data_IF_605961956632
#
_entry.id   IF_605961956632
#
_cell.length_a   1.000
_cell.length_b   1.000
_cell.length_c   1.000
_cell.angle_alpha   90.00
_cell.angle_beta   90.00
_cell.angle_gamma   90.00
#
_symmetry.space_group_name_H-M   'P 1'
#
loop_
_entity.id
_entity.type
_entity.pdbx_description
1 polymer ?
#
# COMPACT_ATOMS: atom_id res chain seq x y z
N UNK A 1 19.28 -11.39 -0.32
CA UNK A 1 20.19 -12.35 0.45
C UNK A 1 20.22 -11.93 2.07
N UNK A 2 20.14 -12.62 3.00
CA UNK A 2 20.56 -12.92 4.39
C UNK A 2 21.83 -12.31 4.11
N UNK A 3 22.19 -12.14 5.65
CA UNK A 3 23.91 -12.04 6.11
C UNK A 3 24.27 -13.39 5.85
N UNK A 4 24.11 -14.19 6.62
CA UNK A 4 24.98 -15.51 6.31
C UNK A 4 25.33 -15.93 4.66
N UNK A 5 24.39 -15.78 3.62
CA UNK A 5 24.52 -15.90 2.33
C UNK A 5 25.79 -14.82 2.01
N UNK A 6 25.70 -14.09 2.44
CA UNK A 6 26.62 -12.79 2.18
C UNK A 6 28.01 -13.27 2.59
N UNK A 7 28.01 -13.95 3.49
CA UNK A 7 29.15 -14.38 4.50
C UNK A 7 29.78 -15.38 3.45
N UNK A 8 28.80 -16.48 3.09
CA UNK A 8 29.42 -17.65 2.22
C UNK A 8 29.73 -16.97 0.73
N UNK A 9 29.20 -16.22 0.58
CA UNK A 9 29.52 -15.64 -1.00
C UNK A 9 30.73 -14.95 -0.61
N UNK A 10 31.01 -14.18 0.08
CA UNK A 10 32.03 -13.76 0.13
C UNK A 10 33.51 -14.63 0.38
N UNK A 11 33.62 -15.53 1.38
CA UNK A 11 34.35 -16.48 1.51
C UNK A 11 34.82 -17.28 0.15
N UNK A 12 33.54 -17.48 -0.72
CA UNK A 12 33.65 -18.22 -1.55
C UNK A 12 34.42 -17.78 -2.76
N UNK A 13 34.17 -16.33 -2.88
CA UNK A 13 34.59 -15.77 -4.18
C UNK A 13 35.60 -14.73 -3.80
N UNK A 14 35.75 -14.49 -2.62
CA UNK A 14 36.89 -13.42 -2.52
C UNK A 14 38.38 -13.53 -1.51
N UNK A 15 37.87 -14.78 -0.64
CA UNK A 15 38.57 -16.04 -0.03
C UNK A 15 39.20 -15.19 1.33
N UNK A 16 38.34 -14.50 1.77
CA UNK A 16 38.51 -13.96 2.91
C UNK A 16 36.70 -14.31 4.13
N UNK A 17 37.12 -14.19 5.20
CA UNK A 17 35.58 -13.92 5.99
C UNK A 17 35.20 -12.48 6.22
N UNK A 18 33.67 -12.59 6.20
CA UNK A 18 32.93 -11.51 6.18
C UNK A 18 31.51 -12.05 7.54
N UNK A 19 31.43 -11.75 8.74
CA UNK A 19 30.95 -12.24 9.16
C UNK A 19 29.58 -11.62 9.69
N UNK A 20 28.54 -12.18 9.88
CA UNK A 20 26.79 -11.47 9.75
C UNK A 20 27.08 -10.09 10.53
N UNK A 21 27.79 -10.42 11.86
CA UNK A 21 27.81 -8.97 12.47
C UNK A 21 28.16 -8.27 11.83
N UNK A 22 29.90 -8.24 10.74
CA UNK A 22 30.20 -7.13 10.15
C UNK A 22 29.18 -6.21 9.25
N UNK A 23 28.27 -7.58 8.20
CA UNK A 23 27.71 -7.60 7.32
C UNK A 23 26.71 -6.55 7.77
N UNK A 24 26.18 -6.82 9.12
CA UNK A 24 25.13 -6.08 9.77
C UNK A 24 25.29 -4.90 9.43
N UNK A 25 26.80 -4.17 10.34
CA UNK A 25 27.83 -2.92 11.21
C UNK A 25 27.71 -2.36 9.62
N UNK A 26 27.89 -2.42 8.33
CA UNK A 26 27.97 -2.14 6.96
C UNK A 26 26.87 -1.74 6.86
N UNK A 27 25.62 -2.85 7.20
CA UNK A 27 24.50 -1.76 6.57
C UNK A 27 23.95 -0.76 7.71
N UNK A 28 24.05 -0.68 8.85
CA UNK A 28 24.11 0.11 9.94
C UNK A 28 24.30 1.44 9.27
N UNK A 29 25.16 1.97 8.66
CA UNK A 29 25.81 2.83 8.24
C UNK A 29 24.88 3.78 6.93
N UNK A 30 23.66 2.39 6.81
CA UNK A 30 22.58 3.47 5.90
C UNK A 30 21.56 4.16 6.80
N UNK A 31 21.72 4.10 8.19
CA UNK A 31 20.57 4.60 8.91
C UNK A 31 20.84 6.19 8.61
N UNK A 32 21.21 6.48 8.79
CA UNK A 32 21.22 8.37 8.20
C UNK A 32 20.69 9.04 7.06
N UNK A 33 21.58 7.56 5.63
CA UNK A 33 20.64 8.25 4.90
C UNK A 33 19.10 7.34 4.40
N UNK A 34 18.67 6.72 5.58
CA UNK A 34 17.66 6.54 5.85
C UNK A 34 16.62 7.14 6.04
N UNK A 35 17.26 8.12 7.48
CA UNK A 35 16.60 9.34 7.91
C UNK A 35 16.06 10.62 7.59
N UNK A 36 17.82 10.71 6.66
CA UNK A 36 17.81 12.22 5.33
C UNK A 36 16.64 11.55 3.94
N UNK A 37 16.43 10.28 4.23
CA UNK A 37 15.34 10.24 2.57
C UNK A 37 13.80 10.29 3.22
N UNK A 38 13.52 9.78 4.63
CA UNK A 38 12.53 10.28 4.99
C UNK A 38 11.92 11.54 5.51
N UNK A 39 13.12 12.40 5.96
CA UNK A 39 12.90 13.74 5.88
C UNK A 39 12.85 14.67 4.76
N UNK A 40 13.02 14.28 3.12
CA UNK A 40 13.92 14.91 2.33
C UNK A 40 12.42 15.40 1.93
N UNK A 41 12.54 16.95 1.02
CA UNK A 41 11.75 17.50 0.41
C UNK A 41 10.86 16.71 -0.68
N UNK A 42 9.29 16.83 -0.42
CA UNK A 42 8.16 16.27 -1.41
C UNK A 42 7.53 17.21 -2.60
N UNK A 43 7.18 17.08 -3.50
CA UNK A 43 6.68 18.02 -4.66
C UNK A 43 5.37 18.31 -3.51
N UNK A 44 5.18 20.04 -4.15
CA UNK A 44 4.00 20.13 -3.53
C UNK A 44 2.63 20.07 -3.96
N UNK A 45 2.16 19.07 -4.69
CA UNK A 45 1.00 18.49 -5.24
C UNK A 45 1.48 16.97 -5.61
N UNK A 46 0.39 15.87 -5.36
CA UNK A 46 0.32 14.64 -5.44
C UNK A 46 -1.26 14.20 -6.10
N UNK A 47 -1.75 13.90 -7.85
CA UNK A 47 -2.45 13.80 -8.12
C UNK A 47 -3.02 12.62 -7.61
N UNK A 48 -2.66 11.44 -7.17
CA UNK A 48 -2.82 10.26 -6.89
C UNK A 48 -1.58 9.60 -5.42
N UNK A 49 -1.98 9.90 -4.53
CA UNK A 49 -1.37 8.80 -3.24
C UNK A 49 -2.17 7.79 -2.87
N UNK A 50 -1.21 6.30 -2.67
CA UNK A 50 -1.52 4.80 -2.09
C UNK A 50 -1.65 4.71 -1.46
N UNK A 51 -2.04 4.10 0.39
CA UNK A 51 -1.42 4.30 0.96
C UNK A 51 -2.16 1.94 1.36
N UNK A 52 -1.17 1.31 1.32
CA UNK A 52 -1.17 0.08 1.38
C UNK A 52 -0.17 -0.69 2.61
N UNK A 53 -0.42 -1.91 3.05
CA UNK A 53 0.32 -2.67 3.82
C UNK A 53 0.98 -3.75 3.50
N UNK A 54 2.27 -3.89 3.81
CA UNK A 54 2.41 -5.30 3.82
C UNK A 54 3.14 -5.99 5.42
N UNK A 55 2.51 -7.21 5.70
CA UNK A 55 2.30 -7.48 7.10
C UNK A 55 4.49 -8.59 7.26
N UNK A 56 5.24 -8.22 8.15
CA UNK A 56 6.37 -8.82 8.55
C UNK A 56 6.26 -9.40 9.84
N UNK A 57 6.78 -10.40 9.89
CA UNK A 57 7.31 -10.78 11.26
C UNK A 57 8.87 -10.38 12.04
N UNK A 58 8.39 -9.39 13.25
CA UNK A 58 9.58 -8.74 13.41
C UNK A 58 9.34 -9.36 15.39
N UNK A 59 11.24 -9.94 15.57
CA UNK A 59 11.36 -9.79 16.66
C UNK A 59 11.18 -8.25 17.67
N UNK A 60 10.39 -8.22 19.22
CA UNK A 60 10.48 -7.17 20.24
C UNK A 60 10.55 -7.88 21.46
N UNK A 61 11.85 -7.91 22.20
CA UNK A 61 11.36 -8.18 23.43
C UNK A 61 11.18 -9.65 23.48
N UNK A 62 12.06 -10.20 22.36
CA UNK A 62 11.94 -11.68 22.47
C UNK A 62 10.79 -12.57 21.98
N UNK A 63 9.51 -11.62 21.62
CA UNK A 63 8.37 -11.85 21.27
C UNK A 63 8.76 -11.79 19.99
N UNK A 64 7.86 -12.92 18.97
CA UNK A 64 7.70 -12.42 17.93
C UNK A 64 6.51 -11.60 17.65
N UNK A 65 6.50 -10.48 17.09
CA UNK A 65 4.72 -9.96 16.55
C UNK A 65 5.05 -9.48 15.02
N UNK A 66 3.85 -9.68 14.93
CA UNK A 66 3.80 -9.36 13.18
C UNK A 66 3.16 -7.77 12.86
N UNK A 67 3.87 -7.31 12.35
CA UNK A 67 3.73 -5.53 12.30
C UNK A 67 3.68 -5.43 10.92
N UNK A 68 2.77 -4.29 11.04
CA UNK A 68 2.55 -3.68 9.69
C UNK A 68 3.62 -2.48 8.98
N UNK A 69 3.75 -2.72 7.81
CA UNK A 69 5.11 -2.01 7.13
C UNK A 69 3.38 -0.98 6.03
N UNK A 70 3.40 0.19 6.43
CA UNK A 70 2.36 0.86 5.33
C UNK A 70 3.31 1.80 4.37
N UNK A 71 3.04 1.39 3.20
CA UNK A 71 3.97 2.71 1.97
C UNK A 71 2.96 3.01 1.27
N UNK A 72 3.39 4.16 1.61
CA UNK A 72 3.13 5.76 0.66
C UNK A 72 3.30 5.78 -0.63
N UNK A 73 2.51 5.86 -1.69
CA UNK A 73 3.18 5.95 -2.95
C UNK A 73 2.40 6.98 -3.62
N UNK A 74 3.58 7.72 -3.97
CA UNK A 74 2.85 9.34 -4.63
C UNK A 74 2.96 8.93 -6.07
N UNK A 75 1.90 9.77 -6.82
CA UNK A 75 2.28 9.92 -8.20
C UNK A 75 2.29 11.66 -8.16
N UNK A 76 3.60 12.15 -8.54
CA UNK A 76 3.63 13.60 -8.92
C UNK A 76 2.77 13.96 -10.23
N UNK A 77 2.52 15.28 -10.49
CA UNK A 77 2.32 15.82 -11.40
C UNK A 77 2.98 15.47 -12.79
N UNK A 78 3.77 15.23 -12.64
CA UNK A 78 4.40 14.62 -14.05
C UNK A 78 4.36 13.17 -14.30
N UNK A 79 3.30 12.99 -13.95
CA UNK A 79 3.04 10.73 -13.53
C UNK A 79 4.04 10.06 -13.54
N UNK A 80 5.03 10.59 -12.59
CA UNK A 80 5.85 9.41 -12.03
C UNK A 80 6.27 9.55 -10.68
N UNK A 81 6.22 7.84 -10.18
CA UNK A 81 5.94 7.57 -9.03
C UNK A 81 6.73 7.22 -8.33
N UNK A 82 6.40 7.68 -7.06
CA UNK A 82 7.68 7.91 -6.17
C UNK A 82 7.17 7.18 -5.12
N UNK A 83 7.80 6.40 -3.82
CA UNK A 83 7.25 5.54 -2.41
C UNK A 83 7.93 7.58 -1.57
N UNK A 84 6.79 8.25 -0.90
CA UNK A 84 6.82 9.54 -0.55
C UNK A 84 7.15 8.87 1.13
N UNK A 85 6.62 7.71 2.06
CA UNK A 85 7.49 7.54 3.11
C UNK A 85 6.69 5.71 3.57
N UNK A 86 7.73 5.59 4.62
CA UNK A 86 7.58 4.04 4.87
C UNK A 86 7.10 4.17 6.20
N UNK A 87 6.45 3.59 7.06
CA UNK A 87 6.07 3.63 8.23
C UNK A 87 5.98 2.33 8.67
N UNK A 88 6.68 1.77 10.02
CA UNK A 88 6.72 0.84 10.74
C UNK A 88 5.73 1.06 11.99
N UNK A 89 4.59 0.04 12.29
CA UNK A 89 4.20 0.24 13.17
C UNK A 89 2.51 -0.88 13.75
N UNK A 90 2.21 -1.06 14.81
CA UNK A 90 0.93 -1.75 15.42
C UNK A 90 -0.42 -0.75 15.34
N UNK A 91 0.02 0.75 15.28
CA UNK A 91 -1.26 1.90 15.40
C UNK A 91 -1.77 1.59 14.31
N UNK A 92 -3.40 1.85 13.73
CA UNK A 92 -4.47 2.26 13.18
C UNK A 92 -4.90 3.05 13.70
N UNK A 93 -4.62 4.29 14.72
CA UNK A 93 -5.62 4.92 15.56
C UNK A 93 -5.36 6.13 14.54
N UNK A 94 -6.33 7.13 14.71
CA UNK A 94 -6.81 8.44 13.80
C UNK A 94 -5.73 9.22 14.20
N UNK A 95 -4.92 9.04 15.03
CA UNK A 95 -3.98 10.00 15.50
C UNK A 95 -2.70 9.82 15.37
N UNK A 96 -2.52 8.29 14.40
CA UNK A 96 -1.48 7.66 14.27
C UNK A 96 -1.33 8.31 12.56
N UNK A 97 -2.46 8.14 12.05
CA UNK A 97 -2.65 8.92 10.80
C UNK A 97 -2.75 10.00 10.21
N UNK A 98 -3.07 11.02 11.64
CA UNK A 98 -3.06 12.58 11.42
C UNK A 98 -1.43 12.59 11.45
N UNK A 99 -0.59 12.18 12.22
CA UNK A 99 0.20 12.17 12.46
C UNK A 99 1.60 11.72 10.86
N UNK A 100 1.21 10.91 9.94
CA UNK A 100 1.81 10.71 8.93
C UNK A 100 1.24 11.58 7.89
N UNK A 101 0.20 12.28 7.82
CA UNK A 101 -0.16 13.40 6.63
C UNK A 101 0.30 14.25 7.41
N UNK A 102 0.75 15.18 8.65
CA UNK A 102 1.37 15.94 9.19
C UNK A 102 2.67 15.73 8.67
N UNK A 103 3.47 14.51 8.56
CA UNK A 103 4.53 14.63 8.00
C UNK A 103 4.98 14.89 6.88
N UNK A 104 3.92 14.49 5.60
CA UNK A 104 4.14 14.75 4.13
C UNK A 104 3.78 16.16 4.34
N UNK A 105 2.94 16.67 4.75
CA UNK A 105 2.86 18.41 5.07
C UNK A 105 4.07 19.04 5.08
N UNK A 106 4.80 18.71 6.27
CA UNK A 106 5.86 19.18 6.65
C UNK A 106 7.12 19.12 5.99
N UNK A 107 7.25 18.07 4.87
CA UNK A 107 7.99 17.67 3.99
C UNK A 107 7.95 18.67 2.93
N UNK A 108 6.36 19.32 2.61
CA UNK A 108 6.27 20.31 1.37
C UNK A 108 4.66 20.10 0.54
N UNK A 109 4.40 18.95 1.06
CA UNK A 109 3.10 18.42 0.44
C UNK A 109 2.01 19.95 1.10
N UNK A 110 1.16 20.47 -0.41
CA UNK A 110 0.22 21.31 -0.27
C UNK A 110 -1.04 20.65 -0.42
N UNK A 111 -1.08 20.21 -1.74
CA UNK A 111 -2.08 19.24 -2.11
C UNK A 111 -2.66 17.58 -2.46
N UNK A 112 -3.35 16.82 -2.38
CA UNK A 112 -3.42 15.68 -2.49
C UNK A 112 -4.95 15.54 -3.14
N UNK A 113 -4.94 15.52 -4.69
CA UNK A 113 -6.31 15.60 -5.07
C UNK A 113 -7.48 14.09 -4.49
N UNK A 114 -6.50 13.12 -4.50
CA UNK A 114 -7.43 11.63 -4.63
C UNK A 114 -6.09 11.02 -3.81
N UNK A 115 -6.44 10.51 -2.59
CA UNK A 115 -6.09 9.27 -1.49
C UNK A 115 -6.70 8.09 -1.35
N UNK A 116 -6.40 7.02 -2.23
CA UNK A 116 -6.68 5.48 -2.39
C UNK A 116 -5.75 4.55 -1.00
N UNK A 117 -6.55 4.11 -0.16
CA UNK A 117 -6.24 3.34 1.03
C UNK A 117 -7.35 2.57 1.31
N UNK A 118 -7.09 0.46 1.12
CA UNK A 118 -8.19 -0.02 2.40
C UNK A 118 -8.93 0.64 3.60
N UNK A 119 -9.48 0.48 3.95
CA UNK A 119 -10.90 0.87 4.75
C UNK A 119 -9.74 0.83 6.44
N UNK A 120 -9.18 1.68 6.68
CA UNK A 120 -7.65 1.98 7.71
C UNK A 120 -8.57 2.41 8.67
N UNK A 121 -8.62 2.28 10.11
CA UNK A 121 -9.25 2.93 11.08
C UNK A 121 -8.89 4.04 11.44
N UNK A 122 -9.62 5.14 11.04
CA UNK A 122 -9.66 6.44 11.42
C UNK A 122 -8.96 7.42 10.26
N UNK A 123 -8.51 6.98 8.74
CA UNK A 123 -8.35 7.14 8.16
C UNK A 123 -8.53 8.55 7.09
N UNK A 124 -10.46 8.27 7.42
CA UNK A 124 -11.01 9.26 6.35
C UNK A 124 -11.25 10.60 7.62
N UNK A 125 -11.33 10.32 8.83
CA UNK A 125 -11.34 11.62 10.07
C UNK A 125 -10.04 12.31 9.81
N UNK A 126 -8.73 11.61 9.49
CA UNK A 126 -7.38 12.23 9.52
C UNK A 126 -7.48 12.84 8.42
N UNK A 127 -7.59 12.27 7.28
CA UNK A 127 -7.30 12.82 5.83
C UNK A 127 -8.22 14.43 5.83
N UNK A 128 -9.72 14.54 6.53
CA UNK A 128 -10.51 15.15 6.67
C UNK A 128 -10.11 16.96 7.40
N UNK A 129 -9.04 16.24 8.47
CA UNK A 129 -8.42 17.13 9.14
C UNK A 129 -7.26 17.77 8.21
N UNK A 130 -6.11 16.57 7.70
CA UNK A 130 -4.93 17.28 7.37
C UNK A 130 -5.31 17.84 5.55
N UNK A 131 -6.27 17.25 5.17
CA UNK A 131 -6.50 17.51 3.41
C UNK A 131 -7.44 17.54 3.19
N UNK A 132 -8.60 18.58 3.80
CA UNK A 132 -9.83 18.88 3.84
C UNK A 132 -10.22 19.04 2.30
N UNK A 133 -9.89 19.09 1.55
CA UNK A 133 -9.89 19.20 -0.69
C UNK A 133 -9.97 17.47 -0.76
N UNK A 134 -9.03 16.38 -0.02
CA UNK A 134 -8.62 15.42 -0.83
C UNK A 134 -9.99 14.15 -0.97
N UNK A 135 -10.10 13.85 -1.84
CA UNK A 135 -11.10 12.58 -2.24
C UNK A 135 -10.30 11.83 -1.99
N UNK A 136 -11.02 11.06 -0.72
CA UNK A 136 -10.63 9.91 -0.13
C UNK A 136 -11.65 8.59 -1.12
N UNK A 137 -10.99 7.99 -1.91
CA UNK A 137 -11.53 6.18 -2.44
C UNK A 137 -10.87 5.48 -1.62
N UNK A 138 -11.71 4.38 -1.22
CA UNK A 138 -11.49 3.24 -0.84
C UNK A 138 -10.91 2.24 -2.00
N UNK A 139 -10.01 1.55 -1.44
CA UNK A 139 -9.34 1.03 -3.13
C UNK A 139 -10.17 -0.50 -3.12
N UNK A 140 -10.73 -0.74 -4.43
CA UNK A 140 -11.70 -1.24 -4.92
C UNK A 140 -10.89 -2.72 -4.75
N UNK A 141 -10.00 -2.86 -5.24
CA UNK A 141 -9.06 -4.53 -5.50
C UNK A 141 -9.23 -4.35 -4.25
N UNK A 142 -8.81 -3.85 -3.00
CA UNK A 142 -9.09 -4.58 -1.58
C UNK A 142 -10.64 -5.15 -1.42
N UNK A 143 -11.21 -4.14 -1.51
CA UNK A 143 -13.26 -4.09 -1.76
C UNK A 143 -13.17 -5.70 -2.32
N UNK A 144 -13.07 -5.99 -3.07
CA UNK A 144 -13.04 -7.14 -4.00
C UNK A 144 -13.06 -8.65 -3.28
N UNK A 145 -11.36 -8.36 -3.16
CA UNK A 145 -10.70 -9.57 -2.18
C UNK A 145 -11.17 -9.69 -1.10
N UNK A 146 -12.12 -8.98 -0.43
CA UNK A 146 -11.88 -8.56 0.89
C UNK A 146 -13.36 -9.31 0.35
N UNK A 147 -14.39 -9.36 -0.18
CA UNK A 147 -15.69 -10.14 -1.09
C UNK A 147 -15.92 -11.10 -0.87
N UNK A 148 -14.49 -11.40 -2.36
CA UNK A 148 -14.67 -12.72 -2.40
C UNK A 148 -14.03 -13.44 -1.73
N UNK A 149 -13.32 -13.67 0.01
CA UNK A 149 -12.68 -14.60 0.68
C UNK A 149 -14.13 -15.06 1.15
N UNK A 150 -15.02 -14.95 1.23
CA UNK A 150 -16.57 -15.42 1.55
C UNK A 150 -16.94 -16.26 0.32
N UNK A 151 -16.95 -16.21 -0.82
CA UNK A 151 -17.44 -16.94 -1.73
C UNK A 151 -16.45 -18.21 -2.16
N UNK A 152 -17.45 -19.09 -2.88
CA UNK A 152 -16.81 -20.31 -2.66
C UNK A 152 -16.04 -20.32 -4.07
N UNK A 153 -14.70 -21.01 -4.67
CA UNK A 153 -14.06 -21.20 -5.75
C UNK A 153 -15.03 -21.00 -7.33
N UNK A 154 -15.59 -21.89 -7.19
CA UNK A 154 -16.52 -22.61 -8.25
C UNK A 154 -17.50 -21.34 -8.77
N UNK A 155 -18.05 -19.97 -7.75
CA UNK A 155 -18.59 -18.89 -7.99
C UNK A 155 -17.80 -18.01 -8.59
N UNK A 156 -16.38 -17.73 -7.35
CA UNK A 156 -15.52 -16.35 -7.32
C UNK A 156 -15.48 -15.77 -8.92
N UNK A 157 -15.63 -16.89 -10.25
CA UNK A 157 -14.99 -16.05 -11.39
C UNK A 157 -16.75 -14.93 -11.78
N UNK A 158 -17.73 -15.89 -11.25
CA UNK A 158 -19.43 -14.83 -12.08
C UNK A 158 -19.54 -13.86 -10.81
N UNK A 159 -18.96 -14.20 -9.60
CA UNK A 159 -19.09 -13.11 -8.52
C UNK A 159 -18.22 -11.79 -9.12
N UNK A 160 -16.99 -11.71 -9.62
CA UNK A 160 -16.05 -11.07 -9.67
C UNK A 160 -16.56 -10.21 -11.04
N UNK A 161 -17.06 -10.86 -11.72
CA UNK A 161 -17.79 -10.30 -13.23
C UNK A 161 -19.00 -9.66 -12.71
N UNK A 162 -19.83 -9.95 -11.98
CA UNK A 162 -20.69 -8.97 -11.18
C UNK A 162 -20.47 -7.92 -10.15
N UNK A 163 -19.45 -7.91 -9.89
CA UNK A 163 -18.43 -7.23 -9.01
C UNK A 163 -18.07 -6.12 -9.65
N UNK A 164 -17.67 -6.39 -10.87
CA UNK A 164 -16.98 -5.25 -12.12
C UNK A 164 -18.51 -4.29 -12.93
N UNK A 165 -19.55 -5.02 -12.91
CA UNK A 165 -20.50 -4.06 -13.13
C UNK A 165 -20.70 -3.08 -12.14
N UNK A 166 -20.51 -3.13 -11.57
CA UNK A 166 -20.71 -2.16 -9.97
C UNK A 166 -19.59 -0.84 -10.60
N UNK A 167 -18.45 -0.80 -10.60
CA UNK A 167 -17.18 0.23 -10.87
C UNK A 167 -16.97 0.78 -11.89
N UNK A 168 -17.22 -0.45 -12.62
CA UNK A 168 -17.46 -0.22 -14.38
C UNK A 168 -18.49 0.79 -14.50
N UNK A 169 -19.53 1.25 -14.16
CA UNK A 169 -20.96 1.37 -14.56
C UNK A 169 -20.47 2.74 -14.63
N UNK A 170 -21.26 3.76 -15.36
CA UNK A 170 -20.67 5.02 -16.22
C UNK A 170 -21.19 6.28 -15.33
N UNK A 171 -22.44 6.17 -14.32
CA UNK A 171 -22.27 6.90 -13.27
C UNK A 171 -22.44 6.16 -11.95
N UNK A 172 -22.67 6.86 -10.72
CA UNK A 172 -23.09 6.51 -9.95
C UNK A 172 -24.24 6.09 -9.27
N UNK A 173 -25.31 6.43 -10.10
CA UNK A 173 -26.65 5.67 -9.93
C UNK A 173 -26.55 4.42 -10.30
N UNK A 174 -25.75 4.22 -11.68
CA UNK A 174 -25.66 2.90 -12.46
C UNK A 174 -25.72 1.70 -11.10
N UNK A 175 -23.71 2.68 -10.88
CA UNK A 175 -23.36 1.65 -10.06
C UNK A 175 -23.68 1.08 -8.33
N UNK A 176 -24.68 1.87 -8.05
CA UNK A 176 -25.39 1.74 -6.89
C UNK A 176 -26.71 0.53 -7.00
N UNK A 177 -27.12 1.09 -8.22
CA UNK A 177 -28.33 -0.10 -8.79
C UNK A 177 -28.04 -1.36 -9.08
N UNK A 178 -26.79 -1.60 -9.58
CA UNK A 178 -26.10 -2.55 -10.65
C UNK A 178 -25.54 -3.60 -8.81
N UNK A 179 -24.90 -2.62 -7.18
CA UNK A 179 -24.83 -3.33 -6.39
C UNK A 179 -25.93 -3.71 -5.69
N UNK A 180 -27.39 -3.40 -5.97
CA UNK A 180 -28.27 -4.18 -5.15
C UNK A 180 -28.63 -5.08 -6.06
N UNK A 181 -29.03 -5.18 -7.09
CA UNK A 181 -29.22 -6.42 -7.93
C UNK A 181 -27.92 -7.45 -7.82
N UNK A 182 -26.64 -7.05 -7.84
CA UNK A 182 -25.43 -8.46 -6.87
C UNK A 182 -25.74 -8.53 -5.84
N UNK A 183 -26.38 -7.81 -4.79
CA UNK A 183 -26.69 -8.06 -3.42
C UNK A 183 -27.83 -8.80 -3.59
N UNK A 184 -28.99 -8.53 -4.50
CA UNK A 184 -30.19 -9.87 -4.44
C UNK A 184 -29.60 -11.06 -5.17
N UNK A 185 -29.26 -11.19 -6.34
CA UNK A 185 -28.70 -12.38 -6.76
C UNK A 185 -27.72 -13.37 -5.88
N UNK A 186 -26.74 -12.80 -4.67
CA UNK A 186 -26.03 -13.69 -4.63
C UNK A 186 -26.44 -14.07 -2.81
N UNK A 187 -27.51 -13.27 -2.50
CA UNK A 187 -27.94 -12.94 -1.14
C UNK A 187 -28.56 -14.75 -0.24
N UNK A 188 -29.35 -15.05 -1.14
CA UNK A 188 -29.57 -16.81 -0.53
C UNK A 188 -28.28 -17.06 -0.40
N UNK A 189 -27.16 -17.69 -1.50
CA UNK A 189 -25.75 -17.98 -1.29
C UNK A 189 -24.94 -17.80 -0.48
N UNK A 190 -24.76 -16.54 -0.36
CA UNK A 190 -23.43 -15.71 0.15
C UNK A 190 -24.01 -14.30 1.27
N UNK A 191 -25.05 -14.68 2.14
CA UNK A 191 -26.12 -13.94 2.80
C UNK A 191 -24.73 -12.52 3.28
N UNK A 192 -25.54 -11.57 3.37
CA UNK A 192 -24.08 -10.69 4.04
C UNK A 192 -22.52 -10.38 3.55
N UNK A 193 -22.80 -10.90 2.18
CA UNK A 193 -21.32 -10.73 1.40
C UNK A 193 -21.39 -9.09 0.98
N UNK A 194 -22.38 -8.58 0.61
CA UNK A 194 -22.56 -7.13 -0.03
C UNK A 194 -22.84 -5.85 1.34
N UNK A 195 -23.06 -6.13 2.45
CA UNK A 195 -23.35 -5.70 3.68
C UNK A 195 -22.21 -4.70 3.61
N UNK A 196 -20.88 -5.10 3.29
CA UNK A 196 -19.61 -4.23 3.31
C UNK A 196 -19.88 -3.26 1.89
N UNK A 197 -20.18 -3.62 0.85
CA UNK A 197 -20.29 -2.58 -0.13
C UNK A 197 -20.94 -1.19 0.09
N UNK A 198 -22.33 -1.86 0.82
CA UNK A 198 -23.50 -0.63 1.11
C UNK A 198 -22.92 0.65 2.38
N UNK A 199 -22.24 -0.63 3.48
CA UNK A 199 -22.06 0.20 4.17
C UNK A 199 -20.89 1.48 3.89
N UNK A 200 -19.89 1.10 2.89
CA UNK A 200 -18.24 1.99 2.53
C UNK A 200 -18.98 2.78 1.61
N UNK A 201 -20.02 2.81 0.59
CA UNK A 201 -20.23 3.30 -1.13
C UNK A 201 -20.19 4.93 -0.62
N UNK A 202 -19.98 5.04 0.30
CA UNK A 202 -19.53 6.67 0.46
C UNK A 202 -18.30 7.21 0.27
N UNK A 203 -17.57 5.69 0.54
CA UNK A 203 -15.75 6.14 0.50
C UNK A 203 -15.61 5.03 -1.37
N UNK A 204 -16.59 4.42 -1.56
CA UNK A 204 -16.03 3.68 -3.59
C UNK A 204 -16.78 4.79 -4.23
N UNK A 205 -18.14 5.47 -3.86
CA UNK A 205 -18.83 6.21 -4.80
C UNK A 205 -17.64 7.34 -5.59
N UNK A 206 -16.71 7.74 -4.96
CA UNK A 206 -15.99 8.53 -5.49
C UNK A 206 -15.11 8.33 -6.77
N UNK A 207 -15.29 6.96 -6.98
CA UNK A 207 -14.74 6.39 -8.19
C UNK A 207 -15.44 7.32 -9.73
N UNK A 208 -16.59 7.51 -9.34
CA UNK A 208 -17.57 8.08 -10.90
C UNK A 208 -17.08 9.16 -10.70
N UNK A 209 -16.62 10.52 -10.30
CA UNK A 209 -16.27 11.83 -10.32
C UNK A 209 -15.03 11.87 -11.07
N UNK A 210 -14.40 10.81 -11.67
CA UNK A 210 -13.09 10.61 -12.50
C UNK A 210 -13.49 9.80 -13.47
N UNK A 211 -12.53 10.38 -14.70
CA UNK A 211 -12.76 10.05 -16.12
C UNK A 211 -12.08 8.19 -16.08
N UNK A 212 -12.80 7.83 -17.18
CA UNK A 212 -12.57 6.31 -17.56
C UNK A 212 -10.87 5.82 -17.31
N UNK A 213 -10.34 6.92 -17.60
CA UNK A 213 -8.46 6.46 -17.46
C UNK A 213 -8.21 6.76 -16.00
N UNK A 214 -8.39 7.22 -15.39
CA UNK A 214 -8.01 7.61 -13.65
C UNK A 214 -8.79 6.63 -13.28
N UNK A 215 -10.27 6.05 -13.18
CA UNK A 215 -10.76 4.87 -12.86
C UNK A 215 -9.97 3.93 -12.84
N UNK A 216 -8.89 3.56 -13.80
CA UNK A 216 -8.41 2.81 -14.50
C UNK A 216 -7.24 2.62 -13.55
N UNK A 217 -6.70 3.75 -13.54
CA UNK A 217 -5.30 4.06 -12.67
C UNK A 217 -5.30 3.70 -10.67
N UNK A 218 -6.83 4.48 -10.48
CA UNK A 218 -7.19 3.79 -9.35
C UNK A 218 -7.49 2.28 -9.01
N UNK A 219 -8.32 1.70 -9.68
CA UNK A 219 -8.83 0.41 -9.58
C UNK A 219 -7.71 -0.65 -10.20
N UNK A 220 -7.10 -0.47 -10.82
CA UNK A 220 -6.42 -1.35 -11.42
C UNK A 220 -4.59 -1.59 -9.70
N UNK A 221 -4.56 -0.73 -9.01
CA UNK A 221 -3.78 -0.77 -8.37
C UNK A 221 -2.20 -1.28 -8.39
N UNK A 222 -1.94 -1.11 -9.48
CA UNK A 222 -0.67 -1.76 -9.66
C UNK A 222 0.63 -1.27 -9.31
N UNK A 223 0.41 -0.09 -9.18
CA UNK A 223 1.80 0.86 -8.92
C UNK A 223 2.40 0.23 -7.36
N UNK A 224 1.11 0.22 -6.53
CA UNK A 224 1.37 -0.21 -4.83
C UNK A 224 1.49 -1.43 -5.08
N UNK A 225 0.62 -2.25 -5.22
CA UNK A 225 0.80 -3.58 -5.78
C UNK A 225 1.97 -4.43 -6.10
N UNK A 226 2.48 -3.96 -7.43
CA UNK A 226 4.15 -4.12 -7.78
C UNK A 226 4.75 -4.34 -6.76
N UNK A 227 5.03 -2.93 -6.22
CA UNK A 227 6.20 -2.78 -4.92
C UNK A 227 6.02 -3.51 -3.97
N UNK A 228 4.47 -3.91 -3.15
CA UNK A 228 4.14 -4.60 -2.12
C UNK A 228 4.56 -6.16 -2.83
N UNK A 229 4.47 -6.71 -3.61
CA UNK A 229 5.19 -7.92 -4.76
C UNK A 229 6.71 -8.05 -4.23
N UNK A 230 7.69 -6.62 -5.00
CA UNK A 230 8.53 -6.93 -4.54
C UNK A 230 9.11 -6.92 -3.13
N UNK A 231 8.95 -5.78 -2.59
CA UNK A 231 9.34 -6.53 -1.03
C UNK A 231 8.93 -7.45 -0.33
N UNK A 232 7.76 -7.98 -0.75
CA UNK A 232 7.84 -10.26 -0.54
C UNK A 232 9.03 -10.36 -0.71
N UNK A 233 9.06 -10.60 -2.28
CA UNK A 233 9.91 -11.22 -3.13
C UNK A 233 11.32 -10.90 -2.50
N UNK A 234 11.88 -10.18 -2.27
CA UNK A 234 13.30 -9.48 -1.57
C UNK A 234 13.58 -9.95 -0.49
N UNK A 235 12.72 -10.35 0.13
CA UNK A 235 12.60 -10.45 1.53
C UNK A 235 11.86 -11.28 2.09
N UNK A 236 11.68 -12.28 1.22
CA UNK A 236 11.13 -14.30 1.12
C UNK A 236 11.82 -15.30 2.33
N UNK A 237 13.71 -14.76 2.08
CA UNK A 237 14.84 -15.65 2.88
C UNK A 237 14.90 -15.00 4.09
N UNK A 238 13.81 -14.12 4.33
CA UNK A 238 14.17 -13.74 6.04
C UNK A 238 12.55 -13.87 6.65
N UNK A 239 12.38 -14.83 7.45
CA UNK A 239 11.22 -15.07 8.39
C UNK A 239 10.60 -14.22 9.40
N UNK A 240 12.03 -13.75 9.99
CA UNK A 240 11.33 -12.92 11.23
C UNK A 240 12.63 -11.76 11.30
N UNK A 241 12.56 -10.62 11.14
CA UNK A 241 13.69 -9.57 11.20
C UNK A 241 14.12 -9.49 12.68
N UNK A 242 15.11 -9.16 12.95
CA UNK A 242 15.03 -9.16 14.66
C UNK A 242 15.01 -7.60 15.57
N UNK A 243 14.56 -6.96 14.69
CA UNK A 243 13.84 -5.30 15.39
C UNK A 243 12.93 -4.38 13.96
N UNK A 244 12.44 -3.80 14.43
CA UNK A 244 12.33 -2.37 13.07
C UNK A 244 12.83 -1.80 12.60
N UNK A 245 13.96 -1.58 13.06
CA UNK A 245 14.85 -0.83 12.63
C UNK A 245 15.89 -1.80 11.25
N UNK A 246 16.03 -3.32 11.17
CA UNK A 246 16.40 -3.93 10.49
C UNK A 246 15.27 -4.08 9.71
N UNK A 247 13.75 -4.11 9.88
CA UNK A 247 12.94 -4.24 8.80
C UNK A 247 12.57 -3.12 7.79
N UNK A 248 13.12 -1.86 8.87
CA UNK A 248 12.93 -0.41 7.72
C UNK A 248 14.31 -0.33 6.60
N UNK A 249 15.48 -0.77 7.07
CA UNK A 249 16.42 -1.07 6.32
C UNK A 249 16.15 -2.06 5.50
N UNK A 250 15.65 -3.03 5.20
CA UNK A 250 15.47 -3.90 4.25
C UNK A 250 14.45 -3.70 3.54
N UNK A 251 13.21 -2.98 3.74
CA UNK A 251 12.55 -2.08 3.03
C UNK A 251 12.79 -0.91 1.84
N UNK A 252 13.91 -0.11 2.54
CA UNK A 252 13.83 0.78 1.97
C UNK A 252 15.33 0.64 1.43
N UNK A 253 15.92 -0.31 1.07
CA UNK A 253 16.92 -1.07 -0.09
C UNK A 253 16.01 -1.33 -1.04
N UNK A 254 15.18 -2.31 -0.78
CA UNK A 254 13.72 -3.33 -1.30
C UNK A 254 13.55 -1.98 -2.29
N UNK A 255 13.10 -0.65 -2.08
CA UNK A 255 12.27 0.46 -2.81
C UNK A 255 13.47 0.53 -3.86
N UNK A 256 14.56 1.08 -3.86
CA UNK A 256 15.29 1.40 -4.57
C UNK A 256 15.61 0.56 -5.45
N UNK A 257 15.37 -0.45 -5.41
CA UNK A 257 15.50 -1.66 -6.21
C UNK A 257 14.29 -1.96 -7.07
N UNK A 258 13.26 -1.52 -6.47
CA UNK A 258 12.19 -1.69 -7.02
C UNK A 258 11.61 -0.42 -8.31
N UNK A 259 12.13 0.75 -7.27
CA UNK A 259 12.28 2.03 -8.08
C UNK A 259 13.40 2.17 -9.43
N UNK A 260 14.29 1.52 -9.55
CA UNK A 260 14.67 1.15 -11.14
C UNK A 260 14.08 0.80 -12.24
N UNK A 261 13.18 0.46 -11.75
CA UNK A 261 12.08 0.09 -13.41
C UNK A 261 10.92 0.94 -13.47
N UNK A 262 11.42 2.03 -12.58
CA UNK A 262 10.66 2.67 -12.96
C UNK A 262 10.64 4.02 -13.89
N UNK A 263 11.06 3.73 -15.16
CA UNK A 263 11.52 4.74 -16.11
C UNK A 263 10.53 5.56 -17.16
N UNK A 264 9.34 4.03 -17.12
CA UNK A 264 8.24 5.25 -17.44
C UNK A 264 7.66 5.80 -16.67
N UNK A 265 6.76 7.34 -17.08
CA UNK A 265 5.62 7.70 -16.75
C UNK A 265 4.17 6.93 -16.93
N UNK A 266 3.33 7.62 -16.36
CA UNK A 266 1.63 6.58 -15.95
C UNK A 266 1.43 7.23 -17.79
N UNK A 267 1.19 6.27 -18.31
CA UNK A 267 0.67 6.09 -19.81
C UNK A 267 -0.86 6.11 -20.12
N UNK A 268 -1.43 7.08 -20.62
CA UNK A 268 -3.26 6.84 -20.95
C UNK A 268 -3.24 5.79 -21.84
#
# INVERSE_FOLDING_TARGET
MTTRQISEIIEDIYGFEASEGMISNITDRLLPEIEQWQQRPLSTIYPIVFIDAVHFSVRDNDIIRKLAAYIILGINDEGKKEVLSIQIGENESSKYWLSVLNELKNRGVKDILILCADGLSGIKESISTAFPKTEYQRCIVHQIRNTLKYVSYKDKKAFASDLKTIYQAPSEEIGHRNMEVVAEKWQDKYPGTMNSWSKNWDAISPIFKFSTDVRKVIYTTNAIESLNSTYRRLNSQRSVFPSDTALLKALYLATFEATKKWTSVLRN
#
